data_IF_036910176006
#
_entry.id   IF_036910176006
#
_cell.length_a   1.000
_cell.length_b   1.000
_cell.length_c   1.000
_cell.angle_alpha   90.00
_cell.angle_beta   90.00
_cell.angle_gamma   90.00
#
_symmetry.space_group_name_H-M   'P 1'
#
loop_
_entity.id
_entity.type
_entity.pdbx_description
1 polymer ?
#
# COMPACT_ATOMS: atom_id res chain seq x y z
N UNK A 1 3.52 17.52 34.86
CA UNK A 1 3.83 18.58 33.89
C UNK A 1 5.82 19.08 34.53
N UNK A 2 6.77 19.87 33.43
CA UNK A 2 8.06 20.27 33.95
C UNK A 2 8.10 21.29 33.05
N UNK A 3 8.52 21.94 34.08
CA UNK A 3 9.00 23.65 33.20
C UNK A 3 10.14 23.73 33.31
N UNK A 4 10.67 24.31 31.37
CA UNK A 4 11.81 24.55 31.13
C UNK A 4 11.57 26.05 30.91
N UNK A 5 13.00 26.89 31.13
CA UNK A 5 13.59 28.08 30.98
C UNK A 5 13.87 28.07 29.70
N UNK A 6 13.73 29.53 28.76
CA UNK A 6 13.81 29.47 27.18
C UNK A 6 15.01 30.71 27.83
N UNK A 7 16.41 30.08 27.69
CA UNK A 7 17.03 31.34 27.60
C UNK A 7 16.72 32.51 26.32
N UNK A 8 16.42 32.15 24.89
CA UNK A 8 16.76 32.69 24.17
C UNK A 8 14.99 33.63 24.16
N UNK A 9 13.67 33.23 24.80
CA UNK A 9 12.87 33.96 24.95
C UNK A 9 12.85 34.27 25.92
N UNK A 10 13.48 34.11 26.80
CA UNK A 10 13.40 34.68 28.35
C UNK A 10 11.97 34.32 29.10
N UNK A 11 11.86 33.47 28.88
CA UNK A 11 9.82 32.68 29.47
C UNK A 11 10.08 31.26 29.64
N UNK A 12 9.64 30.98 30.42
CA UNK A 12 9.06 29.69 31.12
C UNK A 12 8.36 28.55 30.14
N UNK A 13 8.27 27.66 29.74
CA UNK A 13 7.41 26.84 28.99
C UNK A 13 7.43 25.37 30.07
N UNK A 14 5.92 25.17 29.58
CA UNK A 14 5.73 24.34 30.65
C UNK A 14 5.20 23.30 29.50
N UNK A 15 5.57 21.47 29.86
CA UNK A 15 5.49 20.50 28.86
C UNK A 15 4.72 19.65 29.48
N UNK A 16 4.47 18.74 29.26
CA UNK A 16 3.80 17.47 29.19
C UNK A 16 5.01 16.41 29.65
N UNK A 17 4.98 15.84 30.93
CA UNK A 17 6.37 14.77 30.96
C UNK A 17 6.04 13.59 29.94
N UNK A 18 7.43 13.19 29.37
CA UNK A 18 6.78 11.63 28.91
C UNK A 18 6.14 10.43 29.30
N UNK A 19 5.39 10.18 29.87
CA UNK A 19 4.76 8.90 29.99
C UNK A 19 4.59 7.89 29.24
N UNK A 20 5.13 6.41 30.15
CA UNK A 20 5.37 5.53 29.35
C UNK A 20 3.67 4.93 28.53
N UNK A 21 3.56 4.54 27.16
CA UNK A 21 2.35 4.65 26.77
C UNK A 21 1.63 3.22 27.14
N UNK A 22 0.61 3.45 27.95
CA UNK A 22 -0.26 2.24 28.16
C UNK A 22 -1.33 2.40 26.69
N UNK A 23 -1.39 0.39 25.96
CA UNK A 23 -2.32 0.24 25.03
C UNK A 23 -3.33 -0.33 25.70
N UNK A 24 -3.63 -0.04 26.86
CA UNK A 24 -5.06 -0.62 27.18
C UNK A 24 -6.35 -0.22 26.61
N UNK A 25 -6.36 0.65 25.51
CA UNK A 25 -7.32 1.08 24.85
C UNK A 25 -7.54 0.29 23.56
N UNK A 26 -6.09 -0.63 23.26
CA UNK A 26 -6.23 -1.33 21.83
C UNK A 26 -7.27 -2.40 22.15
N UNK A 27 -7.66 -3.45 23.18
CA UNK A 27 -8.86 -4.31 23.32
C UNK A 27 -10.39 -3.70 22.88
N UNK A 28 -10.53 -2.39 23.32
CA UNK A 28 -11.44 -1.81 23.60
C UNK A 28 -11.78 -1.29 21.97
N UNK A 29 -10.94 -0.85 21.56
CA UNK A 29 -10.82 -0.25 19.98
C UNK A 29 -11.52 -1.70 18.82
N UNK A 30 -10.35 -3.00 19.85
CA UNK A 30 -10.87 -4.03 18.45
C UNK A 30 -12.22 -4.41 18.61
N UNK A 31 -12.58 -4.48 20.05
CA UNK A 31 -14.04 -4.93 20.26
C UNK A 31 -15.53 -3.77 19.42
N UNK A 32 -15.42 -2.22 19.80
CA UNK A 32 -15.46 -1.94 18.62
C UNK A 32 -16.00 -1.16 17.41
N UNK A 33 -14.64 -2.14 16.49
CA UNK A 33 -14.43 -2.60 15.51
C UNK A 33 -15.31 -3.74 15.31
N UNK A 34 -14.96 -4.64 15.64
CA UNK A 34 -16.21 -6.05 15.78
C UNK A 34 -17.17 -5.58 15.68
N UNK A 35 -17.91 -5.19 16.50
CA UNK A 35 -19.35 -4.91 17.35
C UNK A 35 -20.16 -3.68 16.03
N UNK A 36 -19.24 -2.95 15.28
CA UNK A 36 -19.82 -1.98 14.54
C UNK A 36 -19.74 -2.66 12.76
N UNK A 37 -19.32 -3.81 12.87
CA UNK A 37 -18.95 -4.52 11.54
C UNK A 37 -20.29 -5.39 11.82
N UNK A 38 -20.34 -6.33 12.88
CA UNK A 38 -20.88 -7.09 13.13
C UNK A 38 -23.00 -6.59 13.29
N UNK A 39 -22.80 -5.23 13.52
CA UNK A 39 -24.11 -4.20 13.57
C UNK A 39 -24.55 -3.86 12.33
N UNK A 40 -23.17 -3.83 11.44
CA UNK A 40 -24.27 -3.54 9.78
C UNK A 40 -24.28 -4.08 8.98
N UNK A 41 -24.22 -5.55 9.61
CA UNK A 41 -24.94 -6.86 8.67
C UNK A 41 -24.13 -7.01 7.17
N UNK A 42 -22.66 -6.76 7.48
CA UNK A 42 -21.83 -6.65 6.16
C UNK A 42 -21.09 -8.12 6.61
N UNK A 43 -20.92 -7.72 8.10
CA UNK A 43 -19.89 -8.94 8.71
C UNK A 43 -18.50 -9.16 8.63
N UNK A 44 -17.55 -9.60 8.83
CA UNK A 44 -16.02 -9.52 8.07
C UNK A 44 -15.97 -9.84 7.02
N UNK A 45 -15.39 -9.19 6.12
CA UNK A 45 -14.69 -9.11 4.97
C UNK A 45 -14.54 -10.47 4.41
N UNK A 46 -15.25 -11.43 4.01
CA UNK A 46 -15.10 -12.84 3.86
C UNK A 46 -13.72 -12.93 2.89
N UNK A 47 -12.95 -14.27 2.88
CA UNK A 47 -11.98 -14.72 2.19
C UNK A 47 -12.86 -14.97 0.95
N UNK A 48 -13.16 -14.12 -0.13
CA UNK A 48 -13.48 -14.50 -1.36
C UNK A 48 -13.03 -15.21 -2.14
N UNK A 49 -13.61 -16.11 -2.62
CA UNK A 49 -13.44 -17.61 -3.47
C UNK A 49 -12.07 -17.25 -4.83
N UNK A 50 -11.41 -16.99 -4.91
CA UNK A 50 -10.31 -16.45 -5.93
C UNK A 50 -11.44 -16.46 -7.18
N UNK A 51 -11.60 -15.55 -7.98
CA UNK A 51 -12.37 -15.60 -9.54
C UNK A 51 -11.63 -16.49 -10.58
N UNK A 52 -12.70 -17.13 -11.38
CA UNK A 52 -11.83 -17.81 -12.31
C UNK A 52 -10.98 -17.33 -13.40
N UNK A 53 -11.31 -15.88 -13.51
CA UNK A 53 -10.50 -15.09 -13.99
C UNK A 53 -9.22 -14.46 -13.07
N UNK A 54 -8.74 -14.58 -12.04
CA UNK A 54 -8.12 -13.70 -11.18
C UNK A 54 -6.90 -14.08 -11.68
N UNK A 55 -5.77 -12.76 -11.99
CA UNK A 55 -4.89 -13.33 -12.57
C UNK A 55 -3.75 -14.18 -11.31
N UNK A 56 -4.10 -14.01 -10.01
CA UNK A 56 -3.55 -14.84 -8.77
C UNK A 56 -3.64 -16.17 -9.14
N UNK A 57 -4.04 -16.84 -9.77
CA UNK A 57 -4.31 -18.38 -10.32
C UNK A 57 -3.47 -18.87 -10.99
N UNK A 58 -2.98 -18.12 -11.99
CA UNK A 58 -1.90 -18.45 -12.88
C UNK A 58 -0.66 -18.76 -12.24
N UNK A 59 -0.45 -18.58 -10.91
CA UNK A 59 0.44 -19.18 -10.09
C UNK A 59 1.53 -18.45 -10.09
N UNK A 60 2.94 -18.75 -9.36
CA UNK A 60 4.62 -17.61 -9.77
C UNK A 60 4.90 -18.11 -11.15
N UNK A 61 4.88 -16.75 -11.70
CA UNK A 61 5.75 -16.33 -13.36
C UNK A 61 5.31 -17.64 -14.29
N UNK A 62 4.86 -17.02 -15.35
CA UNK A 62 5.04 -17.87 -16.72
C UNK A 62 6.03 -18.65 -16.35
N UNK A 63 6.35 -20.21 -17.04
CA UNK A 63 7.41 -20.71 -17.13
C UNK A 63 8.44 -20.52 -17.90
N UNK A 64 8.12 -18.82 -18.74
CA UNK A 64 9.02 -18.43 -19.53
C UNK A 64 10.63 -18.31 -18.87
N UNK A 65 11.45 -18.11 -19.29
CA UNK A 65 12.72 -17.43 -18.46
C UNK A 65 12.51 -16.18 -18.80
N UNK A 66 12.88 -14.97 -17.98
CA UNK A 66 13.05 -13.49 -18.29
C UNK A 66 13.85 -13.90 -19.34
N UNK A 67 13.49 -12.51 -20.23
CA UNK A 67 14.56 -12.56 -21.33
C UNK A 67 15.72 -11.89 -20.69
N UNK A 68 16.77 -11.81 -21.17
CA UNK A 68 18.15 -11.49 -20.98
C UNK A 68 18.81 -10.22 -20.50
N UNK A 69 18.76 -9.41 -19.75
CA UNK A 69 19.19 -8.18 -18.58
C UNK A 69 19.54 -7.25 -20.52
N UNK A 70 20.43 -7.65 -20.93
CA UNK A 70 21.12 -6.78 -22.57
C UNK A 70 19.83 -6.88 -23.51
N UNK A 71 18.88 -7.68 -23.58
CA UNK A 71 17.53 -7.69 -24.37
C UNK A 71 16.60 -6.49 -24.00
N UNK A 72 16.45 -6.82 -22.23
CA UNK A 72 15.63 -5.50 -21.84
C UNK A 72 16.24 -3.97 -22.13
N UNK A 73 17.16 -4.02 -21.83
CA UNK A 73 18.24 -2.54 -21.98
C UNK A 73 17.62 -2.01 -23.44
N UNK A 74 17.83 -2.98 -24.70
CA UNK A 74 17.23 -2.61 -26.05
C UNK A 74 16.04 -2.09 -26.24
N UNK A 75 15.11 -3.24 -25.42
CA UNK A 75 13.29 -2.51 -25.33
C UNK A 75 13.21 -2.09 -24.56
N UNK A 76 14.31 -0.93 -24.25
CA UNK A 76 13.68 0.15 -23.05
C UNK A 76 13.58 1.55 -23.77
N UNK A 77 12.50 1.16 -25.12
CA UNK A 77 12.42 2.89 -25.45
C UNK A 77 11.12 3.34 -24.66
N UNK A 78 11.55 4.29 -24.15
CA UNK A 78 10.88 5.50 -23.40
C UNK A 78 9.58 5.16 -23.69
N UNK A 79 8.38 5.35 -22.69
CA UNK A 79 7.29 5.05 -23.12
C UNK A 79 6.37 6.95 -23.55
N UNK A 80 7.41 7.27 -23.64
CA UNK A 80 7.28 8.92 -24.06
C UNK A 80 7.19 9.49 -25.82
N UNK A 81 7.81 8.45 -26.57
CA UNK A 81 7.80 8.28 -27.72
C UNK A 81 7.03 7.81 -28.60
N UNK A 82 5.37 8.21 -29.06
CA UNK A 82 4.39 7.53 -29.82
C UNK A 82 5.15 8.19 -31.25
N UNK A 83 5.82 7.65 -32.03
CA UNK A 83 6.35 7.92 -33.32
C UNK A 83 5.98 6.93 -34.07
N UNK A 84 4.53 6.66 -34.57
CA UNK A 84 3.82 6.28 -35.75
C UNK A 84 4.54 4.96 -36.22
N UNK A 85 4.18 3.45 -35.51
CA UNK A 85 4.08 2.41 -36.16
C UNK A 85 3.14 2.00 -37.33
N UNK A 86 3.55 2.10 -38.42
CA UNK A 86 3.28 1.55 -39.21
C UNK A 86 1.31 1.32 -40.17
N UNK A 87 1.23 2.58 -40.71
CA UNK A 87 0.34 1.85 -41.66
C UNK A 87 0.26 0.69 -42.81
N UNK A 88 -0.50 -0.68 -42.13
CA UNK A 88 -1.18 -1.41 -43.18
C UNK A 88 -0.31 -2.04 -44.30
N UNK A 89 0.50 -3.18 -43.92
CA UNK A 89 0.04 -4.14 -45.17
C UNK A 89 -0.39 -5.52 -44.66
N UNK A 90 -1.77 -5.40 -45.50
CA UNK A 90 -2.69 -6.73 -45.36
C UNK A 90 -2.20 -7.37 -46.48
N UNK A 91 -2.31 -8.48 -46.75
CA UNK A 91 -2.76 -9.84 -47.80
C UNK A 91 -2.43 -9.25 -49.08
N UNK A 92 -1.04 -10.39 -49.60
CA UNK A 92 -2.01 -11.42 -50.72
C UNK A 92 -1.47 -12.74 -50.04
#
# INVERSE_FOLDING_TARGET
FKRKYNKNAKRYSVYSLKSEKGYEYIPVLQSNIINERLARGVGMPRTRSMRDDDPRRLGLVPPIAPPPISELVQIQVSRGLVSELNTATGLQ
#
